data_IF_934070505858
#
_entry.id   IF_934070505858
#
_cell.length_a   1.000
_cell.length_b   1.000
_cell.length_c   1.000
_cell.angle_alpha   90.00
_cell.angle_beta   90.00
_cell.angle_gamma   90.00
#
_symmetry.space_group_name_H-M   'P 1'
#
loop_
_entity.id
_entity.type
_entity.pdbx_description
1 polymer ?
#
# COMPACT_ATOMS: atom_id res chain seq x y z
N UNK A 1 13.96 -6.87 -3.52
CA UNK A 1 13.30 -8.02 -3.57
C UNK A 1 14.54 -8.99 -3.16
N UNK A 2 14.10 -10.67 -2.38
CA UNK A 2 15.41 -11.43 -2.23
C UNK A 2 14.22 -12.91 -2.75
N UNK A 3 15.30 -13.50 -3.78
CA UNK A 3 14.51 -15.23 -4.23
C UNK A 3 14.83 -16.13 -2.79
N UNK A 4 13.61 -16.62 -3.17
CA UNK A 4 13.52 -17.87 -2.25
C UNK A 4 14.64 -18.72 -2.70
N UNK A 5 15.04 -19.92 -2.17
CA UNK A 5 15.74 -20.68 -2.25
C UNK A 5 14.84 -21.92 -3.20
N UNK A 6 13.91 -21.95 -3.60
CA UNK A 6 12.67 -22.57 -4.21
C UNK A 6 13.01 -22.18 -5.88
N UNK A 7 13.16 -20.39 -5.96
CA UNK A 7 12.81 -19.85 -6.62
C UNK A 7 13.52 -19.68 -7.49
N UNK A 8 14.28 -21.04 -8.29
CA UNK A 8 15.78 -20.92 -8.79
C UNK A 8 15.79 -20.11 -9.80
N UNK A 9 14.69 -20.51 -11.03
CA UNK A 9 14.26 -19.08 -12.35
C UNK A 9 14.65 -17.83 -11.83
N UNK A 10 13.44 -17.62 -11.06
CA UNK A 10 13.66 -15.68 -10.56
C UNK A 10 14.84 -15.56 -9.94
N UNK A 11 16.13 -16.66 -9.53
CA UNK A 11 16.80 -16.39 -9.12
C UNK A 11 18.04 -16.15 -9.84
N UNK A 12 18.01 -16.57 -11.02
CA UNK A 12 18.84 -16.83 -12.19
C UNK A 12 19.01 -15.49 -12.65
N UNK A 13 16.93 -15.12 -13.01
CA UNK A 13 16.92 -14.02 -13.85
C UNK A 13 17.64 -12.50 -13.00
N UNK A 14 17.36 -12.71 -11.75
CA UNK A 14 17.85 -11.19 -11.12
C UNK A 14 19.70 -11.39 -10.92
N UNK A 15 20.38 -12.44 -11.36
CA UNK A 15 21.45 -12.38 -11.55
C UNK A 15 21.64 -11.58 -13.00
N UNK A 16 21.14 -12.69 -13.79
CA UNK A 16 21.27 -11.71 -15.74
C UNK A 16 21.25 -10.64 -16.10
N UNK A 17 20.15 -9.68 -14.59
CA UNK A 17 19.45 -8.15 -14.71
C UNK A 17 20.85 -7.51 -13.94
N UNK A 18 21.10 -8.04 -12.74
CA UNK A 18 22.19 -7.88 -12.05
C UNK A 18 24.01 -7.54 -13.07
N UNK A 19 23.74 -8.49 -13.95
CA UNK A 19 25.10 -9.00 -14.46
C UNK A 19 25.37 -7.53 -15.63
N UNK A 20 23.99 -6.81 -15.52
CA UNK A 20 23.37 -5.97 -17.11
C UNK A 20 23.69 -6.84 -18.09
N UNK A 21 22.88 -8.16 -18.57
CA UNK A 21 22.72 -8.90 -19.83
C UNK A 21 21.45 -8.32 -20.15
N UNK A 22 20.73 -8.05 -19.46
CA UNK A 22 19.22 -7.61 -20.60
C UNK A 22 19.41 -6.60 -21.35
N UNK A 23 20.31 -5.88 -21.36
CA UNK A 23 20.59 -4.78 -22.42
C UNK A 23 19.75 -3.41 -21.40
N UNK A 24 19.23 -2.61 -22.57
CA UNK A 24 18.10 -1.55 -22.18
C UNK A 24 16.88 -2.25 -21.66
N UNK A 25 16.36 -2.77 -21.74
CA UNK A 25 15.05 -3.29 -21.65
C UNK A 25 14.95 -4.60 -20.99
N UNK A 26 14.60 -4.61 -19.46
CA UNK A 26 14.19 -5.53 -18.52
C UNK A 26 13.03 -5.92 -18.94
N UNK A 27 12.55 -7.58 -19.53
CA UNK A 27 11.66 -8.29 -19.59
C UNK A 27 11.49 -9.08 -18.22
N UNK A 28 10.60 -8.37 -17.47
CA UNK A 28 9.75 -9.10 -16.17
C UNK A 28 9.69 -10.81 -17.01
N UNK A 29 9.98 -11.97 -16.14
CA UNK A 29 9.95 -13.62 -16.22
C UNK A 29 8.27 -13.83 -15.55
N UNK A 30 7.94 -14.76 -16.36
CA UNK A 30 6.27 -15.38 -16.07
C UNK A 30 5.89 -15.30 -15.37
N UNK A 31 7.14 -15.78 -14.17
CA UNK A 31 6.87 -15.93 -12.70
C UNK A 31 6.64 -14.74 -11.81
N UNK A 32 6.70 -13.44 -12.61
CA UNK A 32 6.53 -11.94 -11.86
C UNK A 32 4.95 -11.54 -12.35
N UNK A 33 4.03 -12.40 -13.06
CA UNK A 33 2.67 -12.05 -13.85
C UNK A 33 2.16 -12.85 -12.72
N UNK A 34 1.05 -12.61 -11.79
CA UNK A 34 0.07 -13.25 -10.89
C UNK A 34 -1.02 -14.11 -11.43
N UNK A 35 -1.58 -14.98 -11.35
CA UNK A 35 -2.02 -15.47 -12.25
C UNK A 35 -4.00 -14.92 -11.61
N UNK A 36 -3.92 -14.41 -10.49
CA UNK A 36 -5.05 -13.22 -10.14
C UNK A 36 -5.25 -12.45 -9.96
N UNK A 37 -5.93 -10.89 -10.89
CA UNK A 37 -5.29 -9.90 -11.66
C UNK A 37 -5.57 -8.97 -9.84
N UNK A 38 -6.78 -9.36 -9.36
CA UNK A 38 -7.11 -8.95 -8.34
C UNK A 38 -6.38 -8.73 -7.03
N UNK A 39 -5.35 -8.01 -6.81
CA UNK A 39 -4.63 -7.90 -5.37
C UNK A 39 -5.26 -8.39 -4.32
N UNK A 40 -6.17 -7.96 -3.95
CA UNK A 40 -6.98 -8.46 -2.94
C UNK A 40 -7.52 -9.56 -2.74
N UNK A 41 -7.40 -10.17 -4.29
CA UNK A 41 -8.22 -11.79 -3.98
C UNK A 41 -7.01 -12.19 -3.62
N UNK A 42 -5.70 -12.28 -4.62
CA UNK A 42 -4.27 -12.80 -4.30
C UNK A 42 -3.94 -12.79 -3.32
N UNK A 43 -4.11 -11.96 -2.31
CA UNK A 43 -3.15 -11.88 -0.75
C UNK A 43 -4.27 -12.06 0.13
N UNK A 44 -5.77 -12.28 -0.19
CA UNK A 44 -6.74 -12.45 0.81
C UNK A 44 -7.74 -13.34 0.76
N UNK A 45 -7.53 -14.24 -0.11
CA UNK A 45 -8.78 -15.33 -0.62
C UNK A 45 -8.53 -16.77 0.62
N UNK A 46 -7.26 -16.22 0.50
CA UNK A 46 -6.80 -17.93 1.50
C UNK A 46 -7.50 -17.50 2.90
N UNK A 47 -7.50 -16.32 2.99
CA UNK A 47 -7.88 -15.73 4.70
C UNK A 47 -9.56 -16.47 4.79
N UNK A 48 -10.12 -16.33 6.12
CA UNK A 48 -11.39 -16.51 6.31
C UNK A 48 -10.97 -14.91 7.62
N UNK A 49 -11.30 -13.78 6.42
CA UNK A 49 -11.75 -12.58 6.93
C UNK A 49 -12.61 -12.26 8.23
N UNK A 50 -13.49 -13.05 8.38
CA UNK A 50 -14.13 -12.77 9.58
C UNK A 50 -13.70 -13.30 10.93
N UNK A 51 -12.66 -13.73 10.89
CA UNK A 51 -12.06 -14.43 12.00
C UNK A 51 -10.61 -14.58 11.77
N UNK A 52 -9.93 -13.04 10.82
CA UNK A 52 -8.61 -12.95 10.74
C UNK A 52 -7.88 -12.27 11.92
N UNK A 53 -6.65 -13.27 12.20
CA UNK A 53 -5.45 -12.69 13.38
C UNK A 53 -5.08 -11.41 12.96
N UNK A 54 -4.04 -10.93 13.53
CA UNK A 54 -3.13 -10.07 13.51
C UNK A 54 -1.98 -10.63 12.80
N UNK A 55 -1.88 -11.72 13.35
CA UNK A 55 0.07 -12.69 12.91
C UNK A 55 -0.42 -13.26 11.28
N UNK A 56 -1.88 -13.40 11.01
CA UNK A 56 -2.06 -13.67 9.41
C UNK A 56 -2.03 -12.55 8.58
N UNK A 57 -2.38 -11.67 8.59
CA UNK A 57 -2.51 -10.69 8.30
C UNK A 57 -0.88 -9.88 7.80
N UNK A 58 0.40 -10.76 8.41
CA UNK A 58 1.77 -10.07 8.94
C UNK A 58 2.26 -10.60 7.15
N UNK A 59 2.82 -9.48 6.80
CA UNK A 59 3.65 -10.21 5.32
C UNK A 59 2.55 -10.02 4.02
N UNK A 60 1.32 -9.25 4.37
CA UNK A 60 0.49 -9.43 3.43
C UNK A 60 0.19 -7.99 2.85
N UNK A 61 1.44 -7.13 3.14
CA UNK A 61 1.20 -5.61 2.51
C UNK A 61 1.12 -5.94 0.76
N UNK A 62 0.18 -4.89 0.21
CA UNK A 62 0.30 -4.44 -0.86
C UNK A 62 0.84 -2.84 -1.06
N UNK A 63 1.68 -2.99 -2.07
CA UNK A 63 2.27 -1.54 -2.80
C UNK A 63 1.88 -0.85 -3.76
N UNK A 64 1.19 0.11 -3.29
CA UNK A 64 0.85 1.19 -5.24
C UNK A 64 1.82 1.91 -5.25
N UNK A 65 1.60 2.48 -6.22
CA UNK A 65 2.18 3.46 -7.12
C UNK A 65 1.72 4.92 -6.52
N UNK A 66 0.68 5.15 -5.93
CA UNK A 66 -0.05 6.03 -5.53
C UNK A 66 -0.82 6.23 -4.04
N UNK A 67 -0.91 6.80 -3.31
CA UNK A 67 -1.77 6.42 -2.32
C UNK A 67 -3.36 6.98 -2.46
N UNK A 68 -3.68 7.70 -3.45
CA UNK A 68 -5.63 6.99 -3.58
C UNK A 68 -5.73 5.57 -4.06
N UNK A 69 -4.88 5.29 -4.44
CA UNK A 69 -5.39 3.40 -5.07
C UNK A 69 -4.70 2.38 -3.91
N UNK A 70 -4.00 2.86 -2.65
CA UNK A 70 -3.34 2.10 -1.72
C UNK A 70 -4.86 2.83 -0.50
N UNK A 71 -5.78 3.79 -1.00
CA UNK A 71 -6.87 4.01 0.18
C UNK A 71 -7.99 3.38 -0.06
N UNK A 72 -7.90 3.07 -1.53
CA UNK A 72 -9.12 2.16 -2.24
C UNK A 72 -8.88 1.05 -1.67
N UNK A 73 -7.97 0.61 -2.26
CA UNK A 73 -7.41 -1.14 -1.66
C UNK A 73 -8.11 -1.62 -0.02
N UNK A 74 -7.43 -0.38 0.70
CA UNK A 74 -7.57 -0.58 2.27
C UNK A 74 -9.17 -0.54 2.76
N UNK A 75 -9.60 0.34 1.85
CA UNK A 75 -11.41 -0.04 1.92
C UNK A 75 -11.64 -1.04 1.39
N UNK A 76 -11.54 -1.41 0.72
CA UNK A 76 -11.80 -2.92 0.09
C UNK A 76 -11.57 -4.14 0.96
N UNK A 77 -10.12 -4.17 1.87
CA UNK A 77 -10.25 -4.97 2.56
C UNK A 77 -10.67 -4.73 3.80
N UNK A 78 -10.38 -3.41 4.25
CA UNK A 78 -11.46 -3.34 5.62
C UNK A 78 -13.48 -3.80 5.47
N UNK A 79 -13.68 -3.32 4.19
CA UNK A 79 -14.73 -3.92 4.33
C UNK A 79 -15.40 -5.23 4.92
N UNK A 80 -14.47 -6.26 4.38
CA UNK A 80 -14.32 -7.97 4.70
C UNK A 80 -14.45 -7.54 6.31
N UNK A 81 -13.68 -7.13 6.94
CA UNK A 81 -13.06 -7.51 8.18
C UNK A 81 -14.69 -6.80 9.32
N UNK A 82 -15.51 -8.28 10.01
CA UNK A 82 -15.94 -8.03 10.68
C UNK A 82 -15.63 -7.12 11.91
N UNK A 83 -16.64 -6.20 12.24
CA UNK A 83 -16.47 -5.44 13.47
C UNK A 83 -17.19 -4.16 13.42
N UNK A 84 -16.92 -3.60 14.93
CA UNK A 84 -17.43 -2.23 14.61
C UNK A 84 -16.95 -1.26 13.81
N UNK A 85 -17.22 -0.55 12.67
CA UNK A 85 -16.68 0.79 12.61
C UNK A 85 -16.38 1.65 13.20
N UNK A 86 -15.31 2.17 13.48
CA UNK A 86 -14.63 3.90 14.18
C UNK A 86 -14.29 4.69 13.55
N UNK A 87 -14.89 5.63 13.28
CA UNK A 87 -14.47 6.45 12.39
C UNK A 87 -13.47 7.27 13.21
N UNK A 88 -12.04 8.17 13.03
CA UNK A 88 -11.31 8.78 13.74
C UNK A 88 -11.15 10.19 13.09
N UNK A 89 -11.89 11.38 13.33
CA UNK A 89 -11.73 12.31 12.71
C UNK A 89 -10.19 13.04 13.10
N UNK A 90 -9.43 13.77 12.22
CA UNK A 90 -8.26 15.06 12.52
C UNK A 90 -8.94 15.94 13.18
N UNK A 91 -8.09 16.69 13.77
CA UNK A 91 -7.87 17.89 14.30
C UNK A 91 -6.75 18.74 13.73
N UNK A 92 -7.62 19.28 12.40
CA UNK A 92 -5.88 20.08 11.70
C UNK A 92 -6.72 21.51 11.88
N UNK A 93 -5.70 22.03 13.06
CA UNK A 93 -5.43 24.05 12.94
C UNK A 93 -4.31 24.20 12.57
N UNK A 94 -4.16 25.63 11.82
CA UNK A 94 -3.01 26.06 11.76
C UNK A 94 -2.40 26.97 13.51
N UNK A 95 -0.90 26.49 13.62
CA UNK A 95 -0.64 27.29 14.39
C UNK A 95 0.24 28.50 13.45
N UNK A 96 -0.55 29.56 13.77
CA UNK A 96 0.02 30.77 13.34
C UNK A 96 -0.10 32.10 14.19
N UNK A 97 0.52 33.01 14.23
CA UNK A 97 0.46 34.49 15.00
C UNK A 97 -0.14 35.67 13.96
N UNK A 98 0.10 35.27 13.00
CA UNK A 98 -0.16 35.86 12.10
C UNK A 98 -2.07 35.57 11.77
N UNK A 99 -2.65 36.90 12.00
CA UNK A 99 -4.48 36.01 11.89
C UNK A 99 -4.56 35.94 10.28
N UNK A 100 -3.98 36.69 9.06
CA UNK A 100 -4.44 36.32 8.13
C UNK A 100 -4.15 34.95 7.59
N UNK A 101 -2.84 34.14 8.25
CA UNK A 101 -2.86 32.87 7.92
C UNK A 101 -4.36 32.01 8.42
N UNK A 102 -4.98 32.26 9.28
CA UNK A 102 -6.21 31.83 9.41
C UNK A 102 -7.12 31.76 8.21
N UNK A 103 -7.34 33.29 7.75
CA UNK A 103 -8.12 33.09 6.27
C UNK A 103 -7.80 32.41 5.16
N UNK A 104 -6.25 32.29 4.89
CA UNK A 104 -5.51 31.80 4.24
C UNK A 104 -5.80 30.14 4.12
N UNK A 105 -5.68 29.60 5.10
CA UNK A 105 -5.74 28.12 5.37
C UNK A 105 -7.18 27.74 6.44
N UNK A 106 -7.98 27.72 5.98
CA UNK A 106 -9.82 27.36 6.52
C UNK A 106 -9.57 26.32 6.80
N UNK A 107 -10.49 25.40 8.14
CA UNK A 107 -10.20 24.29 8.22
C UNK A 107 -11.00 23.64 7.29
N UNK A 108 -11.90 23.72 6.48
CA UNK A 108 -12.34 23.10 5.35
C UNK A 108 -11.57 22.49 4.45
N UNK A 109 -10.10 23.91 3.79
CA UNK A 109 -9.62 23.66 3.01
C UNK A 109 -8.46 22.65 4.06
N UNK A 110 -7.81 22.67 5.19
CA UNK A 110 -7.02 21.61 5.29
C UNK A 110 -7.80 19.99 5.54
N UNK A 111 -9.20 20.44 5.83
CA UNK A 111 -9.73 18.85 6.15
C UNK A 111 -9.86 18.40 4.80
N UNK A 112 -10.00 18.86 3.72
CA UNK A 112 -9.45 18.52 2.39
C UNK A 112 -8.50 17.77 1.46
N UNK A 113 -7.25 18.38 2.82
CA UNK A 113 -6.26 17.62 2.65
C UNK A 113 -5.80 16.12 2.48
N UNK A 114 -5.28 15.10 2.07
CA UNK A 114 -4.80 14.26 2.54
C UNK A 114 -3.70 13.92 2.47
N UNK A 115 -3.63 13.55 3.96
CA UNK A 115 -1.96 13.20 4.81
C UNK A 115 -1.09 12.50 3.69
N UNK A 116 -0.14 13.10 2.92
CA UNK A 116 0.75 12.04 2.48
C UNK A 116 2.11 11.77 3.34
N UNK A 117 1.90 10.55 3.74
CA UNK A 117 2.88 9.94 4.25
C UNK A 117 4.61 10.38 4.31
N UNK A 118 4.80 11.61 5.16
CA UNK A 118 5.61 11.93 5.62
C UNK A 118 5.86 12.23 7.35
N UNK A 119 5.48 11.28 7.87
CA UNK A 119 5.43 11.09 9.20
C UNK A 119 6.02 10.04 9.47
N UNK A 120 7.63 10.41 9.26
CA UNK A 120 8.29 9.30 9.96
C UNK A 120 7.52 9.19 11.61
N UNK A 121 7.32 7.49 12.44
CA UNK A 121 7.40 6.97 13.35
C UNK A 121 8.75 6.98 13.77
#
# INVERSE_FOLDING_TARGET
MRALESEKEFSKWLLEVGDGLSGDTIKLPSVCYPKEQDPVKQFYNDLNLKAVTTEQLKGRTILTVTNDVSIELNNVVLNFIPGREEVYDSIDCILSDDPQDQLSYPQEFLNSLTPNRNATL
#
